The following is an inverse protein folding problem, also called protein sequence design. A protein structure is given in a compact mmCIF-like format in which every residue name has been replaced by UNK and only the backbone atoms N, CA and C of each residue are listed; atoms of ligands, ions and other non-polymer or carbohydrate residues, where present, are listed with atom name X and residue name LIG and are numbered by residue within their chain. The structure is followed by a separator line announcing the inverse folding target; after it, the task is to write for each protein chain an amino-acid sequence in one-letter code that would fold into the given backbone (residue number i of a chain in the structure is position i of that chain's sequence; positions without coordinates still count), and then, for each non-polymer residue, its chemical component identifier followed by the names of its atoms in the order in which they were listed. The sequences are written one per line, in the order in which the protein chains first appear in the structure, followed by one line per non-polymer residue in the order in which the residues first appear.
data_IF_512859112771
#
_entry.id   IF_512859112771
#
_cell.length_a   1.000
_cell.length_b   1.000
_cell.length_c   1.000
_cell.angle_alpha   90.00
_cell.angle_beta   90.00
_cell.angle_gamma   90.00
#
_symmetry.space_group_name_H-M   'P 1'
#
loop_
_entity.id
_entity.type
_entity.pdbx_description
1 polymer ?
#
# COMPACT_ATOMS: atom_id res chain seq x y z
N UNK A 1 36.15 51.12 -52.72
CA UNK A 1 36.80 49.78 -52.65
C UNK A 1 36.45 50.25 -50.74
N UNK A 2 36.66 48.71 -49.80
CA UNK A 2 36.62 49.17 -48.52
C UNK A 2 35.35 49.30 -48.01
N UNK A 3 34.88 48.61 -48.15
CA UNK A 3 33.21 48.16 -46.75
C UNK A 3 33.86 47.30 -45.78
N UNK A 4 34.00 47.63 -44.59
CA UNK A 4 34.29 47.77 -43.32
C UNK A 4 33.84 46.52 -42.89
N UNK A 5 34.83 45.03 -42.49
CA UNK A 5 34.65 44.50 -41.49
C UNK A 5 33.61 44.99 -39.93
N UNK A 6 32.61 44.27 -39.74
CA UNK A 6 32.30 44.07 -38.32
C UNK A 6 31.44 42.87 -38.22
N UNK A 7 31.95 41.58 -38.00
CA UNK A 7 32.01 40.55 -37.84
C UNK A 7 32.22 40.11 -36.35
N UNK A 8 30.77 41.17 -35.24
CA UNK A 8 30.78 40.86 -33.80
C UNK A 8 30.69 39.32 -33.35
N UNK A 9 31.26 38.87 -32.78
CA UNK A 9 31.40 37.46 -32.19
C UNK A 9 30.56 37.47 -31.57
N UNK A 10 29.02 37.11 -31.85
CA UNK A 10 28.25 36.37 -30.34
C UNK A 10 28.37 34.79 -30.20
N UNK A 11 29.34 35.03 -29.49
CA UNK A 11 29.75 33.76 -28.76
C UNK A 11 28.35 33.14 -27.76
N UNK A 12 27.53 32.62 -28.51
CA UNK A 12 26.61 31.93 -28.37
C UNK A 12 27.10 31.06 -27.03
N UNK A 13 26.50 31.29 -26.07
CA UNK A 13 26.73 30.55 -24.92
C UNK A 13 25.65 29.95 -24.61
N UNK A 14 25.38 28.77 -25.57
CA UNK A 14 24.29 27.66 -25.30
C UNK A 14 24.93 26.45 -24.18
N UNK A 15 24.40 27.16 -23.12
CA UNK A 15 24.50 25.90 -21.75
C UNK A 15 23.36 25.05 -21.94
N UNK A 16 23.86 24.10 -22.25
CA UNK A 16 23.37 23.07 -22.67
C UNK A 16 22.51 22.38 -21.42
N UNK A 17 20.85 22.67 -21.18
CA UNK A 17 20.62 22.47 -20.39
C UNK A 17 20.22 20.85 -20.51
N UNK A 18 21.45 20.07 -20.14
CA UNK A 18 21.41 18.58 -19.88
C UNK A 18 20.54 18.36 -19.03
N UNK A 19 18.87 17.69 -19.10
CA UNK A 19 17.84 17.48 -18.33
C UNK A 19 18.91 16.18 -17.71
N UNK A 20 18.88 16.74 -16.40
CA UNK A 20 19.19 15.57 -15.32
C UNK A 20 18.38 14.90 -15.33
N UNK A 21 18.66 13.07 -15.66
CA UNK A 21 17.86 12.05 -15.67
C UNK A 21 17.01 11.93 -14.34
N UNK A 22 16.33 12.36 -14.43
CA UNK A 22 15.14 12.13 -13.58
C UNK A 22 14.81 10.80 -13.05
N UNK A 23 15.64 9.73 -11.97
CA UNK A 23 15.71 8.42 -11.93
C UNK A 23 13.97 8.67 -10.70
N UNK A 24 13.09 7.90 -11.13
CA UNK A 24 11.68 7.18 -10.46
C UNK A 24 12.14 6.23 -9.61
N UNK A 25 11.79 6.33 -8.68
CA UNK A 25 11.56 4.92 -7.24
C UNK A 25 9.98 4.24 -7.72
N UNK A 26 9.55 3.04 -8.24
CA UNK A 26 8.68 2.43 -8.87
C UNK A 26 8.21 1.48 -7.65
N UNK A 27 6.82 1.33 -7.17
CA UNK A 27 6.26 0.00 -6.30
C UNK A 27 5.22 -0.53 -7.12
N UNK A 28 5.85 -1.59 -7.69
CA UNK A 28 4.55 -2.74 -7.91
C UNK A 28 4.07 -3.82 -7.32
N UNK A 29 2.77 -3.83 -7.10
CA UNK A 29 2.08 -4.33 -5.99
C UNK A 29 1.46 -5.41 -6.61
N UNK A 30 1.78 -6.69 -5.87
CA UNK A 30 0.45 -8.36 -6.62
C UNK A 30 -0.11 -8.40 -5.56
N UNK A 31 -0.94 -9.47 -5.18
CA UNK A 31 -1.36 -10.01 -4.24
C UNK A 31 -1.30 -11.65 -4.81
N UNK A 32 -1.17 -12.61 -3.95
CA UNK A 32 -0.59 -14.52 -4.12
C UNK A 32 -1.17 -14.56 -3.01
N UNK A 33 -1.67 -16.06 -3.05
CA UNK A 33 -1.66 -17.22 -2.80
C UNK A 33 -1.18 -18.33 -2.58
N UNK A 34 -0.30 -18.85 -2.50
CA UNK A 34 0.56 -20.06 -2.54
C UNK A 34 1.66 -19.89 -3.58
N UNK A 35 1.81 -18.96 -3.94
CA UNK A 35 2.97 -18.19 -5.07
C UNK A 35 2.18 -18.10 -6.18
N UNK A 36 0.71 -18.23 -6.38
CA UNK A 36 -0.32 -18.07 -7.51
C UNK A 36 -1.14 -16.50 -7.43
N UNK A 37 -0.61 -15.55 -8.54
CA UNK A 37 -1.62 -14.41 -8.32
C UNK A 37 -2.89 -14.41 -8.30
N UNK A 38 -3.60 -13.70 -7.22
CA UNK A 38 -4.80 -14.24 -7.15
C UNK A 38 -5.99 -12.45 -7.67
N UNK A 39 -7.47 -12.72 -7.65
CA UNK A 39 -8.30 -11.97 -8.95
C UNK A 39 -9.43 -11.97 -7.37
N UNK A 40 -10.61 -11.05 -7.39
CA UNK A 40 -11.66 -11.21 -6.75
C UNK A 40 -12.04 -12.29 -7.54
N UNK A 41 -13.47 -13.11 -6.37
CA UNK A 41 -13.69 -13.74 -6.65
C UNK A 41 -13.44 -15.63 -6.99
N UNK A 42 -11.88 -15.37 -6.88
CA UNK A 42 -11.08 -16.64 -6.94
C UNK A 42 -11.14 -17.33 -5.61
N UNK A 43 -11.27 -18.45 -6.01
CA UNK A 43 -11.47 -19.91 -4.89
C UNK A 43 -10.12 -20.19 -4.71
N UNK A 44 -9.68 -19.88 -3.44
CA UNK A 44 -8.60 -20.33 -2.58
C UNK A 44 -8.56 -22.00 -1.76
N UNK A 45 -7.79 -22.36 -1.71
CA UNK A 45 -7.82 -23.72 -0.98
C UNK A 45 -6.47 -23.23 0.44
N UNK A 46 -7.56 -23.28 1.53
CA UNK A 46 -6.58 -23.22 2.98
C UNK A 46 -5.58 -24.35 2.96
N UNK A 47 -4.75 -24.64 3.85
CA UNK A 47 -4.00 -26.14 3.91
C UNK A 47 -4.88 -27.58 4.65
N UNK A 48 -6.12 -26.70 5.16
CA UNK A 48 -6.71 -27.76 5.38
C UNK A 48 -7.78 -28.64 4.21
N UNK A 49 -7.70 -27.96 3.26
CA UNK A 49 -8.09 -28.14 2.10
C UNK A 49 -9.45 -27.06 1.94
N UNK A 50 -10.09 -26.40 3.08
CA UNK A 50 -11.24 -25.58 2.99
C UNK A 50 -11.50 -24.73 1.69
N UNK A 51 -12.34 -24.45 0.53
CA UNK A 51 -12.52 -23.61 -0.18
C UNK A 51 -13.05 -22.13 0.82
N UNK A 52 -11.83 -21.21 0.21
CA UNK A 52 -12.31 -19.82 0.34
C UNK A 52 -12.53 -19.07 -0.79
N UNK A 53 -13.09 -18.11 -0.78
CA UNK A 53 -13.33 -16.73 -1.81
C UNK A 53 -12.97 -15.49 -0.99
N UNK A 54 -12.25 -14.77 -2.12
CA UNK A 54 -11.82 -13.10 -1.21
C UNK A 54 -12.74 -12.60 -2.61
N UNK A 55 -13.72 -11.98 -2.27
CA UNK A 55 -14.41 -10.62 -2.66
C UNK A 55 -14.09 -9.54 -2.77
N UNK A 56 -13.64 -8.61 -1.46
CA UNK A 56 -13.02 -7.72 -1.43
C UNK A 56 -11.22 -7.45 -0.54
N UNK A 57 -10.80 -7.17 -1.63
CA UNK A 57 -9.32 -6.80 -0.31
C UNK A 57 -9.01 -5.14 -0.45
N UNK A 58 -9.09 -4.51 -0.07
CA UNK A 58 -8.75 -3.14 0.41
C UNK A 58 -7.87 -2.22 1.28
N UNK A 59 -6.87 -1.40 1.18
CA UNK A 59 -6.02 -0.97 2.31
C UNK A 59 -4.81 0.19 1.61
N UNK A 60 -4.96 1.11 2.69
CA UNK A 60 -3.93 1.79 2.68
C UNK A 60 -2.80 1.72 2.92
N UNK A 61 -1.99 1.99 1.90
CA UNK A 61 -0.70 2.01 2.23
C UNK A 61 -0.67 3.80 2.47
N UNK A 62 0.44 3.81 3.27
CA UNK A 62 0.92 5.60 3.70
C UNK A 62 2.19 5.76 4.18
N UNK A 63 2.69 7.26 4.25
CA UNK A 63 3.87 7.30 5.01
C UNK A 63 4.83 6.69 3.90
N UNK A 64 4.89 6.59 2.49
CA UNK A 64 6.01 5.38 2.02
C UNK A 64 7.47 6.25 1.81
N UNK A 65 8.43 5.54 2.59
CA UNK A 65 9.55 5.92 2.61
C UNK A 65 10.58 5.00 2.39
N UNK A 66 12.14 5.80 1.43
CA UNK A 66 12.69 4.84 1.09
C UNK A 66 14.23 5.34 1.68
N UNK A 67 14.70 4.58 2.82
CA UNK A 67 16.10 4.83 3.35
C UNK A 67 17.21 4.66 2.47
N UNK A 68 18.25 4.93 2.71
CA UNK A 68 19.42 4.60 2.32
C UNK A 68 20.67 4.16 2.73
N UNK A 69 21.42 3.28 2.75
CA UNK A 69 22.71 2.97 3.44
C UNK A 69 23.46 4.45 4.74
N UNK A 70 23.51 5.64 3.66
CA UNK A 70 24.65 6.61 4.16
C UNK A 70 23.21 7.66 4.86
N UNK A 71 21.95 6.73 5.16
CA UNK A 71 21.13 8.05 6.64
C UNK A 71 20.22 9.19 5.65
N UNK A 72 20.55 8.61 3.92
CA UNK A 72 19.25 9.63 3.21
C UNK A 72 18.09 9.23 3.66
N UNK A 73 17.32 10.09 3.33
CA UNK A 73 15.42 9.49 3.45
C UNK A 73 14.60 9.80 2.16
N UNK A 74 14.02 9.50 1.41
CA UNK A 74 13.49 9.96 0.17
C UNK A 74 12.14 9.93 0.98
N UNK A 75 11.02 11.17 0.67
CA UNK A 75 9.40 10.50 1.15
C UNK A 75 8.60 10.45 0.26
N UNK A 76 7.53 10.23 0.18
CA UNK A 76 6.59 10.11 -0.99
C UNK A 76 5.85 11.98 -0.18
N UNK A 77 5.39 12.35 -1.79
CA UNK A 77 4.81 13.28 -1.93
C UNK A 77 3.27 13.20 -1.30
N UNK A 78 2.84 12.34 -2.43
CA UNK A 78 1.59 11.43 -1.96
C UNK A 78 1.57 10.97 -0.59
N UNK A 79 1.22 11.43 0.40
CA UNK A 79 1.20 10.85 2.16
C UNK A 79 0.45 9.36 2.07
N UNK A 80 -0.81 9.49 1.05
CA UNK A 80 -1.84 7.94 0.88
C UNK A 80 -1.95 7.57 -0.26
N UNK A 81 -1.93 5.82 -0.35
CA UNK A 81 -2.48 5.23 -1.57
C UNK A 81 -3.34 4.19 -1.29
N UNK A 82 -4.19 4.33 -1.76
CA UNK A 82 -5.54 3.15 -2.13
C UNK A 82 -5.26 2.23 -2.78
N UNK A 83 -4.94 1.33 -1.90
CA UNK A 83 -4.55 -0.05 -2.92
C UNK A 83 -6.14 -1.12 -2.87
N UNK A 84 -6.74 -1.62 -4.11
CA UNK A 84 -7.27 -2.18 -4.77
C UNK A 84 -7.25 -3.88 -5.38
N UNK A 85 -7.54 -5.13 -4.68
CA UNK A 85 -6.72 -6.19 -5.02
C UNK A 85 -7.83 -6.80 -6.36
N UNK A 86 -9.18 -5.85 -6.72
CA UNK A 86 -9.79 -6.15 -7.95
C UNK A 86 -8.53 -5.42 -9.44
N UNK A 87 -7.42 -4.77 -9.41
CA UNK A 87 -6.51 -4.74 -9.99
C UNK A 87 -5.35 -5.88 -10.06
N UNK A 88 -4.90 -6.43 -11.35
CA UNK A 88 -3.86 -7.17 -11.82
C UNK A 88 -2.57 -6.77 -10.69
N UNK A 89 -2.17 -5.54 -10.75
CA UNK A 89 -0.84 -5.35 -10.20
C UNK A 89 -1.45 -3.38 -10.09
N UNK A 90 -0.90 -2.91 -9.04
CA UNK A 90 -0.69 -1.20 -8.70
C UNK A 90 0.29 -0.93 -8.86
N UNK A 91 0.58 -0.42 -9.55
CA UNK A 91 1.68 0.21 -9.57
C UNK A 91 1.64 1.76 -9.15
N UNK A 92 2.94 2.53 -8.18
CA UNK A 92 2.96 3.70 -7.40
C UNK A 92 4.29 4.09 -8.02
N UNK A 93 4.42 5.42 -8.47
CA UNK A 93 5.59 5.79 -9.34
C UNK A 93 5.69 6.89 -8.30
N UNK A 94 7.38 6.97 -7.90
CA UNK A 94 7.61 8.10 -6.38
C UNK A 94 8.82 9.59 -7.37
N UNK A 95 8.37 10.70 -7.58
CA UNK A 95 9.04 11.38 -8.23
C UNK A 95 10.07 11.85 -7.04
N UNK A 96 11.39 11.48 -7.72
CA UNK A 96 12.48 11.88 -7.07
C UNK A 96 13.91 11.90 -8.22
N UNK A 97 14.91 13.14 -7.92
CA UNK A 97 15.81 12.87 -8.52
C UNK A 97 17.37 12.44 -7.43
N UNK A 98 17.46 11.30 -7.71
CA UNK A 98 18.92 10.42 -7.08
C UNK A 98 18.99 8.83 -7.53
N UNK A 99 20.22 8.66 -8.09
CA UNK A 99 20.93 7.35 -7.60
C UNK A 99 20.85 6.35 -6.81
N UNK A 100 19.88 6.40 -5.93
CA UNK A 100 19.84 5.76 -4.36
C UNK A 100 19.84 4.42 -4.41
N UNK A 101 21.18 3.87 -4.00
CA UNK A 101 20.61 2.82 -3.47
C UNK A 101 20.15 2.46 -1.74
N UNK A 102 19.12 2.18 -2.11
CA UNK A 102 17.92 1.83 -1.35
C UNK A 102 18.31 0.85 -0.08
N UNK A 103 18.44 1.07 1.04
CA UNK A 103 18.37 -0.38 1.92
C UNK A 103 16.62 -0.57 2.51
N UNK A 104 15.86 -0.07 2.61
CA UNK A 104 14.49 -0.36 3.44
C UNK A 104 13.53 0.62 2.68
N UNK A 105 12.31 0.01 2.07
CA UNK A 105 11.03 0.15 1.79
C UNK A 105 10.70 0.34 3.56
N UNK A 106 10.12 1.89 3.92
CA UNK A 106 9.18 1.46 4.90
C UNK A 106 7.59 2.47 4.68
N UNK A 107 6.65 2.07 5.08
CA UNK A 107 5.16 2.32 5.12
C UNK A 107 4.10 2.34 6.21
N UNK A 108 3.33 2.92 6.10
CA UNK A 108 2.54 2.37 6.99
C UNK A 108 1.24 1.23 6.45
N UNK A 109 0.74 0.55 6.71
CA UNK A 109 -0.67 0.03 6.35
C UNK A 109 -1.91 0.58 7.50
N UNK A 110 -2.73 1.51 6.78
CA UNK A 110 -3.37 2.54 7.24
C UNK A 110 -3.53 4.10 7.34
N UNK A 111 -3.94 4.47 7.96
CA UNK A 111 -3.79 6.33 7.44
C UNK A 111 -3.54 6.54 8.68
N UNK A 112 -3.16 8.07 9.39
CA UNK A 112 -2.13 8.71 10.43
C UNK A 112 -3.42 9.26 11.01
N UNK A 113 -3.66 9.14 12.21
CA UNK A 113 -4.64 9.75 12.88
C UNK A 113 -5.56 11.18 12.86
N UNK A 114 -3.98 12.09 12.88
CA UNK A 114 -4.47 13.30 12.00
C UNK A 114 -5.30 13.92 10.89
N UNK A 115 -5.11 12.47 10.01
CA UNK A 115 -6.06 12.86 8.84
C UNK A 115 -7.46 12.87 9.18
N UNK A 116 -7.44 11.20 10.42
CA UNK A 116 -8.89 10.50 10.75
C UNK A 116 -9.52 11.57 11.61
N UNK A 117 -9.30 12.48 12.00
CA UNK A 117 -9.38 13.54 12.97
C UNK A 117 -10.32 14.72 12.33
N UNK A 118 -9.39 15.22 11.23
CA UNK A 118 -10.08 16.03 10.01
C UNK A 118 -10.89 15.43 9.22
N UNK A 119 -11.78 14.72 9.32
CA UNK A 119 -12.57 14.05 9.05
C UNK A 119 -12.29 13.10 7.46
N UNK A 120 -13.59 13.93 6.51
CA UNK A 120 -13.32 13.27 5.19
C UNK A 120 -12.57 14.23 4.44
N UNK A 121 -11.90 13.63 3.73
CA UNK A 121 -10.75 13.87 2.06
C UNK A 121 -10.88 13.19 1.41
N UNK A 122 -10.58 14.08 -0.07
CA UNK A 122 -11.30 13.28 -1.12
C UNK A 122 -10.05 12.52 -1.85
N UNK A 123 -9.72 11.86 -3.32
CA UNK A 123 -8.75 11.40 -3.88
C UNK A 123 -8.98 10.05 -3.50
N UNK A 124 -7.91 9.21 -2.81
CA UNK A 124 -7.57 8.13 -2.44
C UNK A 124 -8.73 7.81 -1.26
N UNK A 125 -9.19 8.69 -0.29
CA UNK A 125 -9.39 9.14 1.26
C UNK A 125 -11.20 9.00 0.53
N UNK A 126 -11.96 9.86 -1.02
CA UNK A 126 -12.95 9.26 -0.71
C UNK A 126 -14.11 8.37 -0.18
N UNK A 127 -14.58 8.59 0.74
CA UNK A 127 -16.00 7.38 1.53
C UNK A 127 -16.55 6.65 0.22
N UNK A 128 -16.65 7.93 -1.15
CA UNK A 128 -17.42 6.72 -2.36
C UNK A 128 -16.55 5.55 -2.34
N UNK A 129 -15.56 5.35 -2.24
CA UNK A 129 -14.41 4.26 -2.54
C UNK A 129 -14.74 2.96 -0.95
N UNK A 130 -15.59 3.16 -0.75
CA UNK A 130 -16.08 2.37 0.81
C UNK A 130 -15.13 2.10 1.84
N UNK A 131 -14.25 2.90 2.41
CA UNK A 131 -12.93 2.49 3.27
C UNK A 131 -13.34 3.47 3.65
N UNK A 132 -14.50 4.66 4.12
CA UNK A 132 -14.89 5.34 5.75
C UNK A 132 -16.13 4.94 6.16
N UNK A 133 -15.80 4.44 7.47
CA UNK A 133 -17.23 4.22 8.61
C UNK A 133 -17.71 5.75 9.00
N UNK A 134 -18.72 5.91 8.55
CA UNK A 134 -19.89 7.23 9.08
C UNK A 134 -20.20 7.26 10.36
N UNK A 135 -20.73 5.73 11.08
CA UNK A 135 -21.22 5.83 12.41
C UNK A 135 -20.17 5.58 13.37
N UNK A 136 -18.81 5.47 13.06
CA UNK A 136 -17.61 5.88 14.01
C UNK A 136 -16.81 7.08 13.75
N UNK A 137 -16.73 7.74 12.46
CA UNK A 137 -16.07 8.28 12.22
C UNK A 137 -14.67 8.15 11.85
N UNK A 138 -14.43 7.51 10.96
CA UNK A 138 -13.20 7.38 10.61
C UNK A 138 -12.77 6.29 9.65
N UNK A 139 -11.55 6.41 9.23
CA UNK A 139 -11.17 5.42 8.03
C UNK A 139 -10.98 4.27 8.27
N UNK A 140 -11.25 2.82 7.82
CA UNK A 140 -10.62 1.25 7.44
C UNK A 140 -9.64 1.38 6.88
N UNK A 141 -8.42 0.84 7.89
CA UNK A 141 -7.27 0.78 7.30
C UNK A 141 -7.34 -0.33 6.58
N UNK A 142 -7.76 -1.47 6.55
CA UNK A 142 -7.42 -2.60 5.68
C UNK A 142 -9.09 -3.30 6.20
N UNK A 143 -9.69 -3.39 4.59
CA UNK A 143 -11.47 -4.26 4.37
C UNK A 143 -10.74 -5.14 3.54
N UNK A 144 -11.29 -6.48 4.26
CA UNK A 144 -11.32 -7.80 3.44
C UNK A 144 -12.65 -8.64 3.88
N UNK A 145 -12.86 -8.99 2.70
CA UNK A 145 -14.84 -9.36 2.48
C UNK A 145 -14.65 -10.96 1.76
N UNK A 146 -15.13 -12.10 1.98
CA UNK A 146 -14.67 -13.26 1.41
C UNK A 146 -16.10 -13.97 2.30
N UNK A 147 -15.93 -15.57 1.42
CA UNK A 147 -16.62 -16.57 2.00
C UNK A 147 -15.74 -17.91 2.43
N UNK A 148 -16.28 -18.44 3.64
CA UNK A 148 -15.49 -19.48 4.16
C UNK A 148 -16.70 -20.42 5.16
N UNK A 149 -16.53 -21.48 4.41
CA UNK A 149 -17.27 -22.98 4.95
C UNK A 149 -17.63 -22.92 6.36
N UNK A 150 -16.62 -22.50 7.35
CA UNK A 150 -16.82 -22.38 8.35
C UNK A 150 -16.89 -21.14 9.08
N UNK A 151 -17.49 -20.13 8.51
CA UNK A 151 -18.10 -18.85 9.22
C UNK A 151 -19.85 -19.58 9.44
N UNK A 152 -20.02 -19.30 10.69
CA UNK A 152 -21.60 -19.16 11.23
C UNK A 152 -22.02 -18.66 10.72
N UNK A 153 -22.08 -17.50 9.96
CA UNK A 153 -22.68 -16.27 9.19
C UNK A 153 -23.89 -16.49 8.00
N UNK A 154 -24.65 -15.84 8.16
CA UNK A 154 -25.49 -16.29 6.56
C UNK A 154 -24.71 -16.37 5.26
N UNK A 155 -24.86 -16.82 4.70
CA UNK A 155 -24.21 -17.36 3.62
C UNK A 155 -22.58 -17.70 3.35
N UNK A 156 -22.30 -18.43 4.48
CA UNK A 156 -21.27 -18.72 5.17
C UNK A 156 -19.97 -17.21 4.95
N UNK A 157 -20.46 -15.43 5.10
CA UNK A 157 -19.73 -14.74 5.16
C UNK A 157 -18.42 -14.48 6.04
N UNK A 158 -17.44 -14.15 5.39
CA UNK A 158 -16.80 -13.00 6.86
C UNK A 158 -16.35 -11.60 6.26
N UNK A 159 -15.83 -10.85 7.35
CA UNK A 159 -15.65 -9.34 7.06
C UNK A 159 -14.96 -9.13 8.15
N UNK A 160 -13.77 -8.76 7.52
CA UNK A 160 -12.67 -7.78 8.66
C UNK A 160 -12.39 -6.40 8.19
N UNK A 161 -13.05 -5.77 8.74
CA UNK A 161 -12.68 -3.79 8.40
C UNK A 161 -12.01 -3.25 9.69
N UNK A 162 -10.61 -3.44 9.78
CA UNK A 162 -9.53 -3.45 10.53
C UNK A 162 -9.11 -1.45 10.09
N UNK A 163 -9.87 -1.16 11.48
CA UNK A 163 -9.44 0.36 11.70
C UNK A 163 -9.44 0.56 13.02
N UNK A 164 -9.31 2.39 13.51
CA UNK A 164 -9.40 2.65 14.35
C UNK A 164 -7.81 3.56 14.52
N UNK A 165 -7.86 4.84 15.28
CA UNK A 165 -7.17 5.41 14.83
C UNK A 165 -6.90 6.36 16.69
N UNK A 166 -7.81 6.18 17.52
CA UNK A 166 -7.38 6.28 18.59
C UNK A 166 -7.35 5.67 19.88
N UNK A 167 -5.80 5.76 20.64
CA UNK A 167 -5.64 4.48 21.52
C UNK A 167 -7.10 4.94 22.32
N UNK A 168 -6.82 2.80 23.13
CA UNK A 168 -6.15 2.36 23.13
C UNK A 168 -5.83 1.84 21.99
N UNK A 169 -7.53 1.29 21.04
CA UNK A 169 -7.28 0.62 19.52
C UNK A 169 -7.06 1.38 18.32
N UNK A 170 -5.31 1.80 18.70
CA UNK A 170 -4.91 2.14 17.02
C UNK A 170 -4.71 1.10 16.48
N UNK A 171 -4.68 0.85 15.32
CA UNK A 171 -4.82 -0.08 14.36
C UNK A 171 -3.64 -0.10 13.43
N UNK A 172 -3.15 1.41 13.22
CA UNK A 172 -2.30 1.18 11.80
C UNK A 172 -1.06 0.51 12.28
N UNK A 173 -0.29 0.31 11.78
CA UNK A 173 0.75 -0.49 11.79
C UNK A 173 1.98 -0.43 10.63
N UNK A 174 3.27 -0.58 11.44
CA UNK A 174 4.37 0.07 10.35
C UNK A 174 5.03 -1.28 9.94
N UNK A 175 5.31 -0.92 8.67
CA UNK A 175 6.08 -2.25 7.75
C UNK A 175 7.29 -1.55 7.08
N UNK A 176 7.92 -2.56 7.39
CA UNK A 176 9.71 -2.46 6.77
C UNK A 176 10.38 -3.55 6.29
N UNK A 177 10.53 -3.56 5.08
CA UNK A 177 11.09 -4.26 4.48
C UNK A 177 12.62 -4.02 3.68
N UNK A 178 13.89 -5.04 3.93
CA UNK A 178 14.51 -4.68 3.17
C UNK A 178 14.55 -4.91 1.68
N UNK A 179 15.03 -4.05 0.57
CA UNK A 179 15.19 -3.62 -0.78
C UNK A 179 16.70 -3.19 -0.78
N UNK A 180 17.18 -3.95 -2.32
CA UNK A 180 19.01 -3.09 -2.58
C UNK A 180 17.76 -2.67 -4.21
N UNK A 181 17.12 -2.58 -4.73
CA UNK A 181 17.12 -1.35 -5.90
C UNK A 181 15.59 -0.49 -5.86
N UNK A 182 15.49 -0.06 -7.28
CA UNK A 182 14.93 0.99 -7.20
C UNK A 182 13.59 0.72 -8.05
N UNK A 183 13.25 -0.55 -8.42
CA UNK A 183 12.19 -0.78 -8.33
C UNK A 183 11.50 -2.17 -7.83
N UNK A 184 10.62 -1.72 -6.94
CA UNK A 184 10.38 -3.08 -5.99
C UNK A 184 9.00 -3.81 -6.36
N UNK A 185 9.20 -4.65 -6.48
CA UNK A 185 7.76 -5.63 -6.28
C UNK A 185 7.36 -5.86 -4.82
N UNK A 186 6.26 -5.44 -4.13
CA UNK A 186 5.91 -5.60 -2.88
C UNK A 186 4.75 -7.06 -3.30
N UNK A 187 5.49 -8.24 -2.90
CA UNK A 187 4.18 -8.67 -2.57
C UNK A 187 3.46 -9.01 -1.97
N UNK A 188 2.02 -9.36 -1.92
CA UNK A 188 0.82 -9.03 -0.97
C UNK A 188 0.61 -10.71 -0.76
N UNK A 189 1.05 -11.32 0.35
CA UNK A 189 1.04 -13.23 0.29
C UNK A 189 0.07 -13.31 1.22
N UNK A 190 -1.40 -13.42 1.08
CA UNK A 190 -2.64 -13.19 1.69
C UNK A 190 -2.81 -14.68 2.41
N UNK A 191 -1.73 -16.39 2.20
CA UNK A 191 -2.11 -17.05 3.01
C UNK A 191 -1.39 -17.05 4.28
N UNK A 192 -0.59 -15.94 5.07
CA UNK A 192 -0.12 -15.54 5.66
C UNK A 192 -0.94 -14.69 6.61
N UNK A 193 -1.86 -13.80 6.25
CA UNK A 193 -3.08 -13.39 6.91
C UNK A 193 -4.09 -14.07 7.15
N UNK A 194 -4.64 -15.06 6.06
CA UNK A 194 -5.79 -15.70 6.27
C UNK A 194 -5.77 -17.23 6.90
N UNK A 195 -4.54 -17.84 6.82
CA UNK A 195 -3.99 -19.04 8.01
C UNK A 195 -3.65 -18.68 9.10
N UNK A 196 -3.57 -17.28 9.83
CA UNK A 196 -3.60 -17.00 11.15
C UNK A 196 -4.91 -16.84 11.83
N UNK A 197 -5.97 -17.01 11.23
CA UNK A 197 -7.80 -16.78 11.49
C UNK A 197 -8.05 -17.74 11.40
N UNK A 198 -8.60 -17.87 12.44
CA UNK A 198 -9.90 -18.97 12.86
C UNK A 198 -11.34 -18.38 12.72
N UNK A 199 -11.48 -18.78 11.50
CA UNK A 199 -13.09 -17.64 10.85
C UNK A 199 -14.54 -18.64 11.79
N UNK A 200 -13.93 -19.66 12.03
CA UNK A 200 -15.44 -20.03 12.71
C UNK A 200 -15.58 -19.16 14.18
N UNK A 201 -14.19 -18.86 14.78
CA UNK A 201 -14.77 -18.03 15.93
C UNK A 201 -14.58 -16.58 16.07
N UNK A 202 -14.05 -15.85 15.05
CA UNK A 202 -13.80 -14.56 14.48
C UNK A 202 -13.81 -14.82 13.30
N UNK A 203 -15.14 -14.46 13.10
CA UNK A 203 -15.83 -13.77 10.74
C UNK A 203 -15.98 -12.53 10.54
N UNK A 204 -16.45 -11.73 12.22
CA UNK A 204 -16.40 -10.30 12.15
C UNK A 204 -16.11 -9.51 12.84
N UNK A 205 -15.15 -8.67 12.20
CA UNK A 205 -14.53 -7.15 13.22
C UNK A 205 -15.26 -6.25 12.03
N UNK A 206 -15.99 -5.14 12.53
CA UNK A 206 -16.78 -3.87 11.85
C UNK A 206 -16.32 -3.17 12.43
N UNK A 207 -15.77 -2.58 13.64
CA UNK A 207 -15.63 -1.44 14.52
C UNK A 207 -13.95 -1.20 15.16
N UNK A 208 -13.19 -0.87 15.53
CA UNK A 208 -12.20 -0.49 16.35
C UNK A 208 -12.36 -1.08 17.74
N UNK A 209 -11.09 -1.79 18.29
CA UNK A 209 -11.15 -2.84 19.30
C UNK A 209 -10.34 -3.53 18.95
N UNK A 210 -10.15 -4.30 20.20
CA UNK A 210 -9.05 -5.84 20.32
C UNK A 210 -8.75 -6.51 19.71
N UNK A 211 -9.35 -6.90 18.33
CA UNK A 211 -9.71 -7.41 17.44
C UNK A 211 -9.35 -7.14 16.24
N UNK A 212 -9.82 -5.78 15.81
CA UNK A 212 -9.24 -4.87 14.43
C UNK A 212 -7.46 -4.66 15.11
N UNK A 213 -7.19 -4.03 16.28
CA UNK A 213 -6.08 -4.15 16.63
C UNK A 213 -5.25 -5.80 16.42
N UNK A 214 -5.22 -6.83 16.47
CA UNK A 214 -4.76 -8.00 16.86
C UNK A 214 -4.69 -8.35 15.21
N UNK A 215 -5.67 -8.43 14.55
CA UNK A 215 -5.53 -8.82 12.84
C UNK A 215 -4.67 -7.63 12.12
N UNK A 216 -4.87 -6.67 12.86
CA UNK A 216 -4.01 -4.96 11.80
C UNK A 216 -2.44 -5.77 11.89
N UNK A 217 -2.06 -6.28 13.39
CA UNK A 217 -0.79 -6.76 13.85
C UNK A 217 -0.43 -8.17 12.85
N UNK A 218 -1.40 -8.86 12.69
CA UNK A 218 -1.27 -10.24 11.76
C UNK A 218 -1.04 -9.57 10.27
N UNK A 219 -1.80 -8.65 9.72
CA UNK A 219 -1.79 -8.53 8.27
C UNK A 219 -0.36 -7.87 7.70
N UNK A 220 0.19 -7.05 8.76
CA UNK A 220 1.79 -7.08 7.86
C UNK A 220 2.41 -7.47 7.73
N UNK A 221 2.31 -9.11 8.69
CA UNK A 221 3.14 -10.75 7.50
C UNK A 221 3.04 -10.73 6.40
N UNK A 222 1.89 -10.24 5.59
CA UNK A 222 1.81 -11.02 4.28
C UNK A 222 2.74 -9.91 3.23
N UNK A 223 3.14 -8.46 3.87
CA UNK A 223 3.98 -8.15 3.09
C UNK A 223 5.66 -8.45 2.72
N UNK A 224 6.03 -8.90 1.55
CA UNK A 224 7.50 -9.26 1.33
C UNK A 224 7.61 -8.14 0.15
N UNK A 225 9.27 -8.16 -0.05
CA UNK A 225 9.87 -6.98 -1.22
C UNK A 225 10.39 -7.26 -1.79
N UNK A 226 10.35 -7.67 -3.31
CA UNK A 226 11.93 -8.36 -4.28
C UNK A 226 12.21 -7.23 -5.04
N UNK A 227 13.01 -7.63 -5.25
CA UNK A 227 13.94 -6.72 -6.09
C UNK A 227 14.08 -6.95 -7.26
N UNK A 228 13.57 -6.42 -8.60
CA UNK A 228 13.39 -5.95 -9.95
C UNK A 228 14.10 -6.08 -10.88
#
# INVERSE_FOLDING_TARGET
MRKLLLILAATLFLLSFVPSKRISLSLSIIHTYQGKIVKPGDTLFFHNGAPVKLNVLKYYISDVSFSKKNGGKYADYNKTHLIDFSSDTTNIVFGGSGNADVDTLAFYLGIDSSLSCSGVHEGDLDPVKGMYWTWQSGYINLKLEGIHPLSPTRDHGFQFHLGGYRNPFSAIQRVALPVNEKHILLEVKLEHFLNAISVDSLHTVMSPGENAVKLSKQAITMFRAHDL
#
